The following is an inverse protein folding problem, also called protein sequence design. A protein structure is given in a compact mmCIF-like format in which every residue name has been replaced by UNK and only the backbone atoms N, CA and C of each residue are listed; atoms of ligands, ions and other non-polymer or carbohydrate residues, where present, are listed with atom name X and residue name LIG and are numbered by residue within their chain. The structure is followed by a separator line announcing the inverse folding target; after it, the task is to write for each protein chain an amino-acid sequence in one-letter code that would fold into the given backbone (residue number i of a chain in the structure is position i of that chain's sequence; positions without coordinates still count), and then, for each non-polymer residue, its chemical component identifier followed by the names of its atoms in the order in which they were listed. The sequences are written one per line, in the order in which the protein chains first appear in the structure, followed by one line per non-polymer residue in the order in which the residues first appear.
data_IF_651953049299
#
_entry.id   IF_651953049299
#
_cell.length_a   1.000
_cell.length_b   1.000
_cell.length_c   1.000
_cell.angle_alpha   90.00
_cell.angle_beta   90.00
_cell.angle_gamma   90.00
#
_symmetry.space_group_name_H-M   'P 1'
#
loop_
_entity.id
_entity.type
_entity.pdbx_description
1 polymer ?
#
# COMPACT_ATOMS: atom_id res chain seq x y z
N UNK A 1 14.65 6.62 14.62
CA UNK A 1 14.01 5.33 15.18
C UNK A 1 13.67 4.50 13.85
N UNK A 2 15.10 3.91 13.90
CA UNK A 2 15.24 2.18 13.01
C UNK A 2 14.57 1.41 13.30
N UNK A 3 13.44 0.99 12.61
CA UNK A 3 12.28 -0.09 12.64
C UNK A 3 13.20 -1.34 13.16
N UNK A 4 13.24 -2.00 14.54
CA UNK A 4 13.17 -2.98 15.31
C UNK A 4 12.70 -4.58 14.00
N UNK A 5 13.15 -5.75 13.11
CA UNK A 5 12.94 -5.66 12.57
C UNK A 5 12.93 -7.48 13.05
N UNK A 6 11.75 -8.04 13.06
CA UNK A 6 11.67 -9.25 13.49
C UNK A 6 12.52 -10.43 13.12
N UNK A 7 12.93 -11.28 13.75
CA UNK A 7 13.67 -12.39 13.54
C UNK A 7 12.97 -13.65 12.16
N UNK A 8 12.04 -13.38 12.38
CA UNK A 8 11.49 -14.13 11.14
C UNK A 8 10.79 -13.54 9.72
N UNK A 9 11.20 -13.90 9.05
CA UNK A 9 10.83 -13.16 7.29
C UNK A 9 9.24 -12.62 7.42
N UNK A 10 8.55 -13.88 7.67
CA UNK A 10 6.98 -14.02 7.60
C UNK A 10 6.42 -12.64 8.02
N UNK A 11 7.23 -12.39 9.63
CA UNK A 11 6.71 -11.44 10.89
C UNK A 11 7.31 -10.10 10.33
N UNK A 12 8.45 -10.22 9.29
CA UNK A 12 8.95 -8.85 8.94
C UNK A 12 7.87 -8.31 7.73
N UNK A 13 7.87 -9.26 6.81
CA UNK A 13 6.59 -8.84 6.28
C UNK A 13 5.10 -8.53 6.66
N UNK A 14 4.64 -8.92 8.04
CA UNK A 14 3.52 -8.41 8.38
C UNK A 14 3.59 -7.63 9.28
N UNK A 15 4.91 -6.93 9.66
CA UNK A 15 5.10 -5.79 10.44
C UNK A 15 5.18 -4.45 8.68
N UNK A 16 5.29 -4.43 8.12
CA UNK A 16 5.12 -4.01 6.84
C UNK A 16 3.65 -3.96 6.86
N UNK A 17 3.11 -5.21 5.95
CA UNK A 17 1.47 -5.05 5.88
C UNK A 17 0.54 -5.80 6.11
N UNK A 18 0.74 -5.80 7.54
CA UNK A 18 0.08 -6.46 8.74
C UNK A 18 -1.53 -5.69 8.46
N UNK A 19 -1.73 -4.92 8.40
CA UNK A 19 -2.71 -3.73 8.08
C UNK A 19 -3.36 -4.37 6.57
N UNK A 20 -4.96 -4.58 6.49
CA UNK A 20 -6.10 -4.47 5.88
C UNK A 20 -5.66 -3.64 4.65
N UNK A 21 -5.33 -2.31 5.19
CA UNK A 21 -5.59 -1.24 4.22
C UNK A 21 -3.86 -0.75 3.54
N UNK A 22 -2.80 -1.26 3.99
CA UNK A 22 -1.73 -1.17 3.24
C UNK A 22 -1.67 -1.97 2.00
N UNK A 23 -2.15 -3.28 2.41
CA UNK A 23 -2.79 -4.25 1.82
C UNK A 23 -3.26 -3.99 0.03
N UNK A 24 -4.71 -3.02 0.59
CA UNK A 24 -5.60 -2.32 -0.23
C UNK A 24 -4.96 -1.47 -1.26
N UNK A 25 -4.22 -0.49 -0.40
CA UNK A 25 -2.96 0.53 -1.35
C UNK A 25 -2.11 0.22 -2.11
N UNK A 26 -1.34 -1.04 -1.96
CA UNK A 26 -0.15 -1.34 -2.84
C UNK A 26 -1.28 -2.32 -4.07
N UNK A 27 -2.25 -2.97 -3.56
CA UNK A 27 -3.28 -3.34 -4.83
C UNK A 27 -3.95 -2.79 -6.03
N UNK A 28 -4.20 -1.13 -5.28
CA UNK A 28 -4.35 -0.32 -6.22
C UNK A 28 -3.43 0.29 -6.84
N UNK A 29 -2.09 0.87 -6.21
CA UNK A 29 -0.93 1.26 -6.60
C UNK A 29 -0.28 0.46 -7.82
N UNK A 30 -0.84 -0.70 -7.70
CA UNK A 30 -0.01 -2.18 -8.82
C UNK A 30 -1.15 -1.26 -10.38
N UNK A 31 -1.85 -0.84 -9.73
CA UNK A 31 -3.18 -0.37 -11.32
C UNK A 31 -2.24 1.01 -11.94
N UNK A 32 -1.10 1.73 -11.35
CA UNK A 32 -0.35 2.80 -11.42
C UNK A 32 -0.40 3.80 -10.69
N UNK A 33 0.09 5.10 -10.86
CA UNK A 33 0.08 6.43 -10.10
C UNK A 33 -1.30 6.87 -9.82
N UNK A 34 -1.54 7.18 -8.48
CA UNK A 34 -3.15 7.23 -8.10
C UNK A 34 -2.92 8.67 -7.19
N UNK A 35 -3.85 9.50 -7.24
CA UNK A 35 -4.09 10.58 -5.84
C UNK A 35 -4.76 10.47 -4.82
N UNK A 36 -4.73 11.14 -3.70
CA UNK A 36 -5.23 10.48 -2.36
C UNK A 36 -6.78 10.86 -2.70
N UNK A 37 -7.44 11.51 -3.53
CA UNK A 37 -9.23 11.17 -3.77
C UNK A 37 -9.26 10.15 -4.10
N UNK A 38 -8.37 9.11 -5.29
CA UNK A 38 -8.57 8.07 -5.99
C UNK A 38 -8.71 7.20 -5.41
N UNK A 39 -7.53 6.99 -4.12
CA UNK A 39 -7.18 5.86 -3.24
C UNK A 39 -8.47 6.07 -2.04
N UNK A 40 -8.86 6.89 -1.49
CA UNK A 40 -10.15 7.04 -0.52
C UNK A 40 -11.37 6.64 -0.80
N UNK A 41 -11.47 7.03 -2.74
CA UNK A 41 -12.93 6.41 -2.68
C UNK A 41 -12.61 4.87 -2.88
N UNK A 42 -11.21 4.32 -3.51
CA UNK A 42 -11.25 2.97 -4.03
C UNK A 42 -11.01 1.81 -2.66
N UNK A 43 -11.08 2.62 -1.54
CA UNK A 43 -10.62 1.17 -0.14
C UNK A 43 -11.72 2.02 0.77
N UNK A 44 -12.31 1.25 1.55
CA UNK A 44 -13.21 1.68 2.42
C UNK A 44 -12.68 1.68 3.70
N UNK A 45 -12.29 2.94 3.80
CA UNK A 45 -11.19 3.50 4.97
C UNK A 45 -11.91 5.12 5.53
N UNK A 46 -11.38 5.74 7.22
CA UNK A 46 -11.59 7.04 7.32
C UNK A 46 -10.16 7.32 6.18
N UNK A 47 -10.40 9.20 5.59
CA UNK A 47 -9.55 9.79 5.61
C UNK A 47 -7.93 9.89 6.88
N UNK A 48 -8.21 9.54 7.85
CA UNK A 48 -7.02 9.87 8.75
C UNK A 48 -6.44 8.22 8.90
N UNK A 49 -7.12 7.39 8.26
CA UNK A 49 -6.09 5.94 8.67
C UNK A 49 -6.01 5.55 7.55
N UNK A 50 -6.11 6.33 6.17
CA UNK A 50 -5.41 6.36 5.20
C UNK A 50 -4.02 7.20 5.06
N UNK A 51 -4.10 7.94 5.58
CA UNK A 51 -3.24 9.07 5.75
C UNK A 51 -2.20 8.69 6.46
N UNK A 52 -2.65 7.86 7.35
CA UNK A 52 -1.53 7.40 8.67
C UNK A 52 -0.80 6.03 7.60
N UNK A 53 -1.33 5.12 7.02
CA UNK A 53 -1.09 3.74 6.28
C UNK A 53 0.01 4.36 5.05
N UNK A 54 -0.57 5.57 4.29
CA UNK A 54 0.36 6.17 3.22
C UNK A 54 1.55 6.41 3.82
N UNK A 55 1.87 7.16 5.08
CA UNK A 55 2.88 7.86 5.69
C UNK A 55 4.04 6.65 5.60
N UNK A 56 3.38 5.28 6.27
CA UNK A 56 3.98 4.60 6.80
C UNK A 56 4.74 3.82 6.33
N UNK A 57 3.99 3.09 4.93
CA UNK A 57 4.09 2.80 3.94
C UNK A 57 5.44 3.43 2.99
N UNK A 58 5.57 4.95 3.14
CA UNK A 58 6.50 5.94 2.64
C UNK A 58 7.69 5.31 3.73
N UNK A 59 6.89 5.84 4.66
CA UNK A 59 8.51 5.44 5.80
C UNK A 59 9.05 3.93 5.56
N UNK A 60 8.57 3.16 5.10
CA UNK A 60 9.24 1.59 4.73
C UNK A 60 9.64 1.57 3.69
N UNK A 61 9.51 2.58 2.60
CA UNK A 61 10.15 3.00 1.53
C UNK A 61 9.18 1.66 0.39
N UNK A 62 8.14 1.50 0.66
CA UNK A 62 7.10 0.92 -0.32
C UNK A 62 6.79 1.59 -1.39
N UNK A 63 6.10 3.19 -0.98
CA UNK A 63 5.54 4.44 -1.88
C UNK A 63 6.57 5.30 -1.87
N UNK A 64 6.49 5.87 -2.94
CA UNK A 64 6.83 7.34 -3.35
C UNK A 64 5.91 8.04 -2.68
N UNK A 65 5.97 9.25 -2.39
CA UNK A 65 4.91 10.59 -2.41
C UNK A 65 5.61 11.94 -3.38
N UNK A 66 5.12 11.88 -4.21
CA UNK A 66 5.27 13.53 -5.40
C UNK A 66 4.39 14.75 -5.39
N UNK A 67 4.53 15.69 -4.49
CA UNK A 67 3.99 16.28 -4.85
C UNK A 67 4.22 17.45 -6.07
N UNK A 68 3.19 17.96 -6.59
CA UNK A 68 3.67 18.69 -8.32
C UNK A 68 2.58 20.47 -7.73
N UNK A 69 3.79 21.37 -7.51
CA UNK A 69 3.74 22.79 -7.50
C UNK A 69 2.84 23.54 -8.26
N UNK A 70 1.57 22.79 -9.09
CA UNK A 70 0.84 23.17 -10.27
C UNK A 70 -0.70 23.66 -9.33
N UNK A 71 -1.10 24.79 -10.14
CA UNK A 71 -2.77 25.04 -9.80
C UNK A 71 -4.07 24.46 -10.37
N UNK A 72 -4.29 24.01 -9.32
CA UNK A 72 -4.48 23.67 -8.24
C UNK A 72 -3.48 22.61 -7.43
N UNK A 73 -2.71 22.51 -6.42
CA UNK A 73 -1.68 21.64 -6.19
C UNK A 73 -1.96 20.17 -6.33
N UNK A 74 -1.31 18.87 -6.81
CA UNK A 74 -1.73 17.62 -6.77
C UNK A 74 -0.36 16.89 -6.01
N UNK A 75 -1.17 15.63 -5.30
CA UNK A 75 0.04 14.68 -4.70
C UNK A 75 -0.50 13.44 -5.58
N UNK A 76 0.66 12.58 -5.40
CA UNK A 76 0.51 11.13 -6.32
C UNK A 76 1.58 10.63 -5.52
N UNK A 77 1.00 9.38 -5.46
CA UNK A 77 1.68 7.84 -5.14
C UNK A 77 2.10 7.06 -5.69
N UNK A 78 2.79 6.41 -6.25
CA UNK A 78 3.12 5.24 -6.48
C UNK A 78 4.11 4.20 -6.08
N UNK A 79 4.13 3.08 -6.27
CA UNK A 79 4.80 2.13 -5.62
C UNK A 79 6.37 2.04 -6.17
N UNK A 80 7.54 2.03 -4.83
CA UNK A 80 8.68 2.23 -5.12
C UNK A 80 9.05 0.67 -6.06
N UNK A 81 10.38 -0.06 -6.55
CA UNK A 81 10.92 -0.73 -6.73
C UNK A 81 10.82 -1.71 -6.25
N UNK A 82 11.07 -1.33 -4.28
CA UNK A 82 10.73 -2.56 -2.83
C UNK A 82 9.26 -2.65 -3.42
N UNK A 83 8.34 -2.05 -3.66
CA UNK A 83 7.44 -1.96 -3.47
C UNK A 83 6.33 -3.06 -4.86
N UNK A 84 6.91 -2.29 -5.40
CA UNK A 84 6.63 -3.90 -6.68
C UNK A 84 6.98 -5.15 -6.34
N UNK A 85 8.20 -5.44 -5.64
CA UNK A 85 8.26 -6.79 -5.31
C UNK A 85 6.81 -7.68 -5.15
N UNK A 86 6.24 -6.95 -4.20
CA UNK A 86 4.95 -7.82 -3.78
C UNK A 86 3.75 -7.98 -4.51
N UNK A 87 4.22 -7.60 -6.17
CA UNK A 87 3.13 -8.14 -6.49
C UNK A 87 2.76 -9.33 -6.72
N UNK A 88 3.69 -10.50 -6.62
CA UNK A 88 3.24 -11.93 -7.01
C UNK A 88 2.65 -12.45 -5.92
N UNK A 89 2.75 -12.17 -4.43
CA UNK A 89 1.93 -12.26 -3.18
C UNK A 89 0.16 -11.32 -3.49
N UNK A 90 0.60 -10.16 -3.63
CA UNK A 90 -0.78 -10.08 -3.63
C UNK A 90 -1.64 -10.58 -4.97
N UNK A 91 -0.95 -11.26 -6.12
CA UNK A 91 -1.33 -12.27 -7.02
C UNK A 91 -2.05 -13.30 -6.42
N UNK A 92 -1.22 -14.09 -5.80
CA UNK A 92 -2.12 -15.61 -4.85
C UNK A 92 -2.89 -15.20 -4.05
N UNK A 93 -3.19 -13.60 -3.55
CA UNK A 93 -3.99 -13.26 -2.41
C UNK A 93 -5.34 -13.65 -2.91
N UNK A 94 -5.17 -12.72 -4.09
CA UNK A 94 -6.33 -12.92 -5.04
C UNK A 94 -7.17 -14.05 -5.42
N UNK A 95 -5.82 -14.97 -5.96
CA UNK A 95 -6.18 -16.24 -6.20
C UNK A 95 -6.89 -16.76 -5.40
N UNK A 96 -6.54 -16.94 -3.92
CA UNK A 96 -6.98 -17.82 -2.97
C UNK A 96 -8.25 -17.30 -2.31
N UNK A 97 -8.53 -16.13 -2.50
CA UNK A 97 -9.50 -15.08 -2.00
C UNK A 97 -11.11 -15.40 -3.06
N UNK A 98 -10.67 -15.82 -4.52
CA UNK A 98 -11.62 -16.18 -5.51
C UNK A 98 -11.80 -17.60 -5.17
N UNK A 99 -11.27 -18.54 -4.65
CA UNK A 99 -11.22 -19.78 -4.40
C UNK A 99 -12.20 -20.13 -3.29
N UNK A 100 -12.05 -18.93 -2.13
CA UNK A 100 -12.19 -19.30 -1.01
C UNK A 100 -13.92 -18.51 -0.94
N UNK A 101 -14.04 -17.62 -1.66
CA UNK A 101 -15.57 -16.85 -1.92
C UNK A 101 -16.28 -18.33 -2.59
N UNK A 102 -16.33 -19.06 -3.78
CA UNK A 102 -16.46 -20.38 -4.02
C UNK A 102 -16.83 -21.49 -3.36
N UNK A 103 -16.65 -21.18 -1.64
CA UNK A 103 -16.55 -22.26 -1.05
C UNK A 103 -18.54 -22.33 -1.14
#
# INVERSE_FOLDING_TARGET
MEKELLPCDVAVSLQIFGTKIKILVVKELLKGTKRFSELNRAIPCTQKVLTSNLRELEKDKIISRKVYAVVPPKVEYSLTEIGKTIEPIINLMNKWGAYYRNL
#
